data_IF_013885591753
#
_entry.id   IF_013885591753
#
_cell.length_a   1.000
_cell.length_b   1.000
_cell.length_c   1.000
_cell.angle_alpha   90.00
_cell.angle_beta   90.00
_cell.angle_gamma   90.00
#
_symmetry.space_group_name_H-M   'P 1'
#
loop_
_entity.id
_entity.type
_entity.pdbx_description
1 polymer ?
#
# COMPACT_ATOMS: atom_id res chain seq x y z
N UNK A 1 42.59 -18.91 73.21
CA UNK A 1 41.35 -17.66 73.20
C UNK A 1 42.93 -16.91 72.63
N UNK A 2 42.66 -16.35 71.72
CA UNK A 2 41.68 -15.42 70.83
C UNK A 2 42.28 -15.00 69.39
N UNK A 3 42.36 -15.69 68.52
CA UNK A 3 42.80 -15.15 66.95
C UNK A 3 41.73 -15.09 65.87
N UNK A 4 40.24 -15.30 66.62
CA UNK A 4 39.42 -15.35 65.47
C UNK A 4 38.64 -14.08 64.85
N UNK A 5 38.88 -12.84 65.78
CA UNK A 5 38.18 -11.55 66.04
C UNK A 5 38.67 -10.46 64.41
N UNK A 6 39.95 -10.98 64.20
CA UNK A 6 40.35 -9.46 63.65
C UNK A 6 39.70 -10.06 61.31
N UNK A 7 39.33 -10.77 61.03
CA UNK A 7 38.64 -11.12 59.55
C UNK A 7 37.77 -10.25 59.31
N UNK A 8 37.02 -10.05 60.38
CA UNK A 8 35.19 -9.50 60.26
C UNK A 8 35.44 -7.77 59.99
N UNK A 9 36.24 -7.21 60.25
CA UNK A 9 35.84 -5.54 60.28
C UNK A 9 36.37 -5.20 59.10
N UNK A 10 37.13 -5.50 57.79
CA UNK A 10 37.40 -4.98 56.73
C UNK A 10 36.39 -5.35 55.24
N UNK A 11 35.70 -6.15 55.56
CA UNK A 11 34.53 -6.36 55.05
C UNK A 11 33.01 -5.36 55.00
N UNK A 12 33.02 -4.17 56.03
CA UNK A 12 31.97 -3.11 56.52
C UNK A 12 32.23 -1.90 55.89
N UNK A 13 33.37 -1.84 54.75
CA UNK A 13 33.70 -0.63 54.56
C UNK A 13 32.79 -0.30 53.00
N UNK A 14 32.72 -1.35 52.40
CA UNK A 14 32.47 -1.51 50.98
C UNK A 14 30.76 -1.14 50.38
N UNK A 15 30.41 -0.39 51.31
CA UNK A 15 28.53 -0.22 50.66
C UNK A 15 27.88 0.76 51.30
N UNK A 16 28.69 2.02 51.41
CA UNK A 16 27.42 3.24 51.16
C UNK A 16 28.51 4.17 50.15
N UNK A 17 28.35 3.75 48.52
CA UNK A 17 28.90 4.61 47.61
C UNK A 17 27.22 4.72 47.05
N UNK A 18 26.21 5.42 47.23
CA UNK A 18 24.87 5.68 46.35
C UNK A 18 25.40 6.39 45.75
N UNK A 19 25.74 6.17 44.23
CA UNK A 19 25.91 6.88 43.44
C UNK A 19 24.80 8.05 42.68
N UNK A 20 25.14 9.31 43.35
CA UNK A 20 23.94 10.03 42.94
C UNK A 20 24.27 10.70 41.93
N UNK A 21 24.65 10.28 40.23
CA UNK A 21 24.49 10.65 39.24
C UNK A 21 24.12 9.57 38.45
N UNK A 22 23.60 8.52 38.49
CA UNK A 22 23.22 7.58 37.70
C UNK A 22 21.86 8.33 36.73
N UNK A 23 21.94 7.97 35.40
CA UNK A 23 20.60 8.10 34.87
C UNK A 23 19.53 7.87 35.01
N UNK A 24 18.27 8.66 35.33
CA UNK A 24 16.78 8.75 35.73
C UNK A 24 16.32 7.78 34.57
N UNK A 25 16.51 6.67 35.08
CA UNK A 25 15.53 5.95 33.79
C UNK A 25 13.97 6.27 33.26
N UNK A 26 13.48 6.74 34.23
CA UNK A 26 12.05 7.48 33.90
C UNK A 26 11.96 8.88 33.11
N UNK A 27 13.35 9.51 33.16
CA UNK A 27 13.72 10.54 32.47
C UNK A 27 14.15 10.11 31.20
N UNK A 28 14.92 9.08 30.85
CA UNK A 28 15.49 8.22 29.41
C UNK A 28 14.13 7.77 28.77
N UNK A 29 13.30 7.30 29.43
CA UNK A 29 11.85 6.48 28.75
C UNK A 29 11.31 7.69 28.65
N UNK A 30 10.82 8.59 28.89
CA UNK A 30 10.18 9.73 28.65
C UNK A 30 10.89 10.74 27.56
N UNK A 31 12.21 11.08 27.28
CA UNK A 31 12.96 11.44 26.00
C UNK A 31 12.93 10.46 24.88
N UNK A 32 12.78 9.18 25.31
CA UNK A 32 12.74 7.86 24.33
C UNK A 32 11.29 8.12 23.41
N UNK A 33 10.25 8.36 24.78
CA UNK A 33 9.07 8.09 23.96
C UNK A 33 8.82 9.62 22.81
N UNK A 34 9.08 10.77 23.71
CA UNK A 34 9.03 11.63 22.61
C UNK A 34 9.38 11.51 21.78
N UNK A 35 11.11 11.54 21.58
CA UNK A 35 11.89 11.28 20.54
C UNK A 35 11.40 10.07 19.35
N UNK A 36 10.36 9.03 20.13
CA UNK A 36 9.71 7.91 18.65
C UNK A 36 8.48 8.79 18.08
N UNK A 37 7.82 9.86 19.22
CA UNK A 37 6.39 10.30 18.82
C UNK A 37 6.78 11.50 17.47
N UNK A 38 8.09 11.96 18.03
CA UNK A 38 8.27 13.13 16.91
C UNK A 38 8.88 12.41 15.62
N UNK A 39 9.50 11.06 15.52
CA UNK A 39 10.08 11.12 14.62
C UNK A 39 8.93 10.02 13.85
N UNK A 40 7.92 9.54 14.39
CA UNK A 40 6.56 9.56 14.09
C UNK A 40 5.82 10.09 13.08
N UNK A 41 5.82 11.48 13.63
CA UNK A 41 4.81 12.85 13.17
C UNK A 41 6.04 12.44 11.52
N UNK A 42 7.26 12.60 12.00
CA UNK A 42 8.09 12.98 10.75
C UNK A 42 7.90 11.93 9.80
N UNK A 43 7.83 10.82 10.23
CA UNK A 43 7.63 10.01 8.69
C UNK A 43 5.99 9.94 8.36
N UNK A 44 4.87 10.43 9.00
CA UNK A 44 3.65 10.88 8.70
C UNK A 44 3.64 12.10 7.36
N UNK A 45 4.33 13.01 8.27
CA UNK A 45 4.59 14.52 7.32
C UNK A 45 5.11 14.17 5.60
N UNK A 46 6.20 13.52 5.75
CA UNK A 46 6.53 13.01 4.99
C UNK A 46 5.82 12.07 3.81
N UNK A 47 5.37 11.45 4.33
CA UNK A 47 4.19 10.22 3.77
C UNK A 47 2.51 11.61 3.26
N UNK A 48 2.27 12.18 4.04
CA UNK A 48 1.38 12.97 3.42
C UNK A 48 1.91 14.02 2.49
N UNK A 49 2.94 14.72 2.14
CA UNK A 49 3.73 15.06 1.22
C UNK A 49 3.54 14.37 -0.27
N UNK A 50 4.44 12.88 0.19
CA UNK A 50 4.71 12.41 -1.02
C UNK A 50 3.14 11.57 -1.84
N UNK A 51 2.37 11.31 -0.84
CA UNK A 51 0.97 11.02 -1.34
C UNK A 51 0.01 12.21 -1.82
N UNK A 52 0.48 13.59 -1.89
CA UNK A 52 -0.12 14.35 -2.51
C UNK A 52 0.21 14.71 -3.63
N UNK A 53 1.61 14.68 -3.76
CA UNK A 53 2.28 14.71 -4.60
C UNK A 53 2.00 13.78 -6.06
N UNK A 54 1.68 12.47 -5.11
CA UNK A 54 1.61 11.20 -5.96
C UNK A 54 -0.08 11.43 -6.91
N UNK A 55 -0.94 11.90 -5.88
CA UNK A 55 -2.63 11.61 -6.11
C UNK A 55 -2.52 12.87 -6.94
N UNK A 56 -2.00 13.59 -7.17
CA UNK A 56 -2.07 14.66 -8.63
C UNK A 56 -1.53 14.17 -9.86
N UNK A 57 -0.57 13.59 -10.19
CA UNK A 57 -0.19 12.50 -10.94
C UNK A 57 -1.08 11.07 -11.25
N UNK A 58 -1.67 10.51 -10.59
CA UNK A 58 -2.68 9.58 -10.86
C UNK A 58 -3.94 9.77 -11.08
N UNK A 59 -4.28 11.36 -10.39
CA UNK A 59 -5.61 11.52 -10.63
C UNK A 59 -5.83 11.99 -12.20
N UNK A 60 -4.64 12.97 -12.78
CA UNK A 60 -4.50 13.22 -14.14
C UNK A 60 -4.38 11.80 -15.12
N UNK A 61 -4.05 11.06 -14.64
CA UNK A 61 -3.46 9.61 -15.50
C UNK A 61 -4.49 8.87 -15.59
N UNK A 62 -5.56 8.25 -14.83
CA UNK A 62 -7.00 7.76 -14.48
C UNK A 62 -7.68 8.77 -15.34
N UNK A 63 -7.79 10.13 -15.18
CA UNK A 63 -8.94 10.93 -15.80
C UNK A 63 -8.75 10.93 -17.07
N UNK A 64 -7.07 10.65 -17.79
CA UNK A 64 -6.61 10.66 -18.71
C UNK A 64 -6.78 9.14 -19.64
N UNK A 65 -6.55 8.33 -18.82
CA UNK A 65 -7.13 7.26 -19.84
C UNK A 65 -8.35 7.69 -20.48
N UNK A 66 -8.23 8.21 -21.75
CA UNK A 66 -9.77 8.66 -22.18
C UNK A 66 -10.72 7.84 -22.13
N UNK A 67 -11.98 7.45 -21.36
CA UNK A 67 -12.89 6.57 -21.44
C UNK A 67 -13.35 6.64 -22.67
N UNK A 68 -13.81 8.03 -23.29
CA UNK A 68 -13.82 8.09 -24.62
C UNK A 68 -13.32 7.25 -25.57
N UNK A 69 -11.71 7.39 -25.62
CA UNK A 69 -10.84 6.45 -26.65
C UNK A 69 -11.45 4.69 -26.64
N UNK A 70 -11.57 4.34 -25.28
CA UNK A 70 -12.04 3.39 -25.31
C UNK A 70 -13.69 2.81 -25.45
N UNK A 71 -14.35 3.62 -25.21
CA UNK A 71 -15.91 3.93 -25.66
C UNK A 71 -15.81 3.77 -27.21
N UNK A 72 -15.31 5.42 -27.74
CA UNK A 72 -15.15 4.85 -29.46
C UNK A 72 -14.95 3.47 -29.90
N UNK A 73 -13.91 2.82 -29.35
CA UNK A 73 -13.33 1.45 -29.91
C UNK A 73 -14.36 0.57 -29.55
N UNK A 74 -14.94 0.70 -28.47
CA UNK A 74 -15.89 -0.40 -28.43
C UNK A 74 -17.45 -0.46 -28.81
N UNK A 75 -17.49 1.59 -29.28
CA UNK A 75 -18.68 1.27 -30.16
C UNK A 75 -18.55 1.27 -31.86
N UNK A 76 -17.27 1.39 -32.03
CA UNK A 76 -16.71 0.91 -33.61
C UNK A 76 -16.42 -0.62 -33.60
N UNK A 77 -16.43 -1.31 -32.38
CA UNK A 77 -16.30 -2.86 -32.45
C UNK A 77 -17.53 -3.60 -32.65
N UNK A 78 -18.93 -2.54 -31.57
CA UNK A 78 -20.21 -3.27 -31.78
C UNK A 78 -20.56 -2.92 -33.18
N UNK A 79 -20.48 -1.63 -34.09
CA UNK A 79 -21.34 -1.42 -34.97
C UNK A 79 -20.64 -2.40 -36.52
N UNK A 80 -18.94 -2.96 -35.84
CA UNK A 80 -18.70 -4.16 -37.05
C UNK A 80 -19.61 -6.15 -36.73
N UNK A 81 -19.48 -5.75 -35.44
CA UNK A 81 -20.55 -6.84 -34.98
C UNK A 81 -22.42 -6.94 -34.97
N UNK A 82 -22.94 -5.47 -35.15
CA UNK A 82 -24.09 -5.54 -35.71
C UNK A 82 -24.23 -5.14 -37.02
N UNK A 83 -23.52 -4.78 -37.60
CA UNK A 83 -23.95 -4.85 -39.69
C UNK A 83 -23.69 -6.59 -39.86
N UNK A 84 -24.71 -6.29 -41.12
CA UNK A 84 -24.76 -7.64 -42.29
C UNK A 84 -23.70 -7.19 -42.99
N UNK A 85 -23.06 -8.31 -43.70
CA UNK A 85 -21.99 -7.94 -44.59
C UNK A 85 -21.57 -9.35 -45.33
N UNK A 86 -21.08 -9.46 -46.62
CA UNK A 86 -20.71 -10.52 -47.24
C UNK A 86 -19.10 -10.97 -46.38
N UNK A 87 -18.85 -12.46 -46.10
CA UNK A 87 -17.27 -12.29 -46.28
C UNK A 87 -16.89 -12.83 -47.15
N UNK A 88 -17.63 -13.46 -47.61
CA UNK A 88 -16.77 -14.18 -49.08
C UNK A 88 -18.41 -14.69 -49.93
N UNK A 89 -18.05 -13.97 -50.93
CA UNK A 89 -19.65 -13.97 -52.09
C UNK A 89 -19.40 -15.29 -53.05
N UNK A 90 -18.07 -15.56 -53.15
CA UNK A 90 -18.04 -16.76 -53.84
C UNK A 90 -17.93 -17.66 -53.28
N UNK A 91 -18.56 -17.94 -52.18
CA UNK A 91 -18.98 -19.30 -51.58
C UNK A 91 -20.33 -18.98 -50.91
N UNK A 92 -20.68 -18.39 -50.99
CA UNK A 92 -22.12 -17.98 -50.26
C UNK A 92 -21.69 -17.68 -48.68
N UNK A 93 -21.08 -16.90 -48.28
CA UNK A 93 -20.83 -16.94 -46.86
C UNK A 93 -20.89 -15.85 -46.02
N UNK A 94 -22.34 -15.66 -45.86
CA UNK A 94 -22.85 -14.05 -44.87
C UNK A 94 -22.25 -14.38 -43.64
N UNK A 95 -22.10 -13.09 -43.33
CA UNK A 95 -21.48 -12.11 -41.86
C UNK A 95 -22.85 -11.78 -41.05
N UNK A 96 -23.78 -12.42 -40.33
CA UNK A 96 -24.86 -11.49 -39.30
C UNK A 96 -24.34 -11.15 -38.13
N UNK A 97 -25.57 -10.17 -37.51
CA UNK A 97 -24.88 -9.50 -36.76
C UNK A 97 -25.23 -10.83 -35.11
N UNK A 98 -24.20 -10.17 -34.54
CA UNK A 98 -23.98 -11.44 -33.46
C UNK A 98 -25.06 -11.56 -32.68
N UNK A 99 -26.23 -11.10 -32.16
CA UNK A 99 -27.44 -10.97 -31.51
C UNK A 99 -28.28 -11.92 -32.79
N UNK A 100 -28.50 -11.70 -33.48
CA UNK A 100 -29.30 -12.95 -34.28
C UNK A 100 -28.72 -14.30 -34.73
N UNK A 101 -27.27 -14.15 -34.34
CA UNK A 101 -26.52 -15.58 -34.36
C UNK A 101 -26.91 -16.23 -32.86
N UNK A 102 -27.01 -15.70 -31.81
CA UNK A 102 -27.50 -16.09 -31.02
C UNK A 102 -28.54 -16.56 -30.56
N UNK A 103 -29.65 -16.14 -31.06
CA UNK A 103 -31.43 -15.76 -31.45
C UNK A 103 -31.60 -17.28 -32.27
N UNK A 104 -30.81 -17.21 -33.58
CA UNK A 104 -30.39 -18.76 -34.48
C UNK A 104 -30.33 -20.13 -33.86
N UNK A 105 -28.84 -19.46 -33.04
CA UNK A 105 -28.14 -20.54 -32.51
C UNK A 105 -28.98 -21.42 -30.96
N UNK A 106 -29.73 -20.38 -30.49
CA UNK A 106 -30.80 -20.99 -29.14
C UNK A 106 -32.34 -21.52 -29.75
N UNK A 107 -32.27 -21.39 -30.58
CA UNK A 107 -33.77 -21.51 -31.47
C UNK A 107 -33.48 -22.48 -32.18
N UNK A 108 -32.22 -23.52 -32.29
CA UNK A 108 -31.97 -24.76 -33.54
C UNK A 108 -31.96 -25.57 -32.78
N UNK A 109 -32.39 -25.21 -30.76
CA UNK A 109 -32.08 -26.84 -29.95
C UNK A 109 -33.45 -27.07 -29.78
#
# INVERSE_FOLDING_TARGET
MTREAQHGAAGAAERSGEDPGGPNVSATVVVGVIGAVVLFIVVVVLQAIYFNAQRHELQRKVATVPAEGLAQLTAEQRALLDAYRWIDQSKGVVGIPIERAMELETSSR
#
